data_IF_302043264542
#
_entry.id   IF_302043264542
#
_cell.length_a   1.000
_cell.length_b   1.000
_cell.length_c   1.000
_cell.angle_alpha   90.00
_cell.angle_beta   90.00
_cell.angle_gamma   90.00
#
_symmetry.space_group_name_H-M   'P 1'
#
loop_
_entity.id
_entity.type
_entity.pdbx_description
1 polymer ?
#
# COMPACT_ATOMS: atom_id res chain seq x y z
N UNK A 1 10.23 -41.53 8.47
CA UNK A 1 9.50 -42.41 7.34
C UNK A 1 8.32 -40.80 6.99
N UNK A 2 8.74 -40.87 5.82
CA UNK A 2 8.10 -39.76 4.71
C UNK A 2 7.02 -40.52 3.78
N UNK A 3 5.78 -40.23 4.06
CA UNK A 3 4.59 -40.72 3.30
C UNK A 3 4.64 -39.83 2.30
N UNK A 4 5.01 -39.78 1.55
CA UNK A 4 4.55 -38.83 0.26
C UNK A 4 3.54 -40.01 -0.47
N UNK A 5 2.07 -39.47 -0.77
CA UNK A 5 0.97 -40.50 -1.45
C UNK A 5 1.02 -39.29 -2.94
N UNK A 6 1.59 -40.06 -3.92
CA UNK A 6 1.22 -39.30 -5.46
C UNK A 6 -0.03 -40.52 -5.83
N UNK A 7 -0.86 -39.28 -6.12
CA UNK A 7 -2.11 -39.40 -7.12
C UNK A 7 -2.31 -39.04 -8.25
N UNK A 8 -1.30 -40.33 -9.21
CA UNK A 8 -1.59 -39.74 -10.59
C UNK A 8 -2.51 -40.58 -11.47
N UNK A 9 -3.60 -39.43 -11.96
CA UNK A 9 -4.60 -40.02 -12.43
C UNK A 9 -4.58 -39.89 -13.72
N UNK A 10 -4.42 -40.54 -14.75
CA UNK A 10 -4.30 -40.99 -16.09
C UNK A 10 -5.33 -39.80 -17.17
N UNK A 11 -5.05 -39.28 -18.07
CA UNK A 11 -6.13 -39.43 -19.49
C UNK A 11 -6.12 -38.01 -19.93
N UNK A 12 -5.42 -37.68 -20.56
CA UNK A 12 -5.10 -36.35 -21.09
C UNK A 12 -4.25 -35.63 -22.13
N UNK A 13 -4.20 -35.18 -23.73
CA UNK A 13 -3.02 -35.40 -24.33
C UNK A 13 -2.51 -33.83 -24.17
N UNK A 14 -1.19 -33.40 -24.08
CA UNK A 14 -0.97 -32.26 -23.53
C UNK A 14 -1.55 -30.86 -22.89
N UNK A 15 -1.08 -30.68 -21.76
CA UNK A 15 -0.82 -28.87 -21.61
C UNK A 15 -0.57 -28.63 -20.07
N UNK A 16 -0.70 -30.12 -19.19
CA UNK A 16 0.25 -29.46 -17.75
C UNK A 16 1.39 -29.79 -17.57
N UNK A 17 2.10 -29.49 -18.60
CA UNK A 17 3.77 -30.01 -17.92
C UNK A 17 3.82 -29.22 -16.57
N UNK A 18 4.17 -30.06 -15.52
CA UNK A 18 4.80 -29.80 -13.75
C UNK A 18 5.43 -28.83 -13.54
N UNK A 19 5.12 -27.81 -13.76
CA UNK A 19 6.18 -26.22 -13.45
C UNK A 19 5.54 -25.85 -12.08
N UNK A 20 5.76 -26.31 -11.15
CA UNK A 20 6.05 -25.56 -9.82
C UNK A 20 5.91 -23.78 -9.97
N UNK A 21 5.37 -23.05 -10.07
CA UNK A 21 5.10 -21.99 -10.15
C UNK A 21 5.97 -20.89 -8.93
N UNK A 22 6.28 -22.09 -7.80
CA UNK A 22 6.90 -21.26 -6.27
C UNK A 22 7.72 -20.76 -6.80
N UNK A 23 7.95 -19.91 -5.42
CA UNK A 23 9.44 -19.48 -5.25
C UNK A 23 9.79 -19.75 -3.64
N UNK A 24 10.40 -19.94 -3.64
CA UNK A 24 10.95 -20.12 -1.75
C UNK A 24 12.19 -19.17 -1.66
N UNK A 25 11.64 -18.01 -0.83
CA UNK A 25 12.75 -17.22 -0.55
C UNK A 25 12.79 -17.15 1.06
N UNK A 26 13.89 -17.76 1.21
CA UNK A 26 14.72 -17.52 2.86
C UNK A 26 15.36 -16.55 3.16
N UNK A 27 14.52 -15.91 3.74
CA UNK A 27 14.67 -14.32 4.61
C UNK A 27 14.73 -15.10 5.47
N UNK A 28 15.85 -15.54 6.95
CA UNK A 28 16.05 -15.56 8.30
C UNK A 28 15.52 -13.44 8.57
N UNK A 29 14.65 -13.65 8.81
CA UNK A 29 14.00 -12.45 9.44
C UNK A 29 13.23 -12.25 10.39
N UNK A 30 13.97 -12.40 12.33
CA UNK A 30 13.76 -12.08 12.68
C UNK A 30 12.73 -10.78 13.37
N UNK A 31 11.45 -11.39 13.59
CA UNK A 31 10.34 -10.13 14.08
C UNK A 31 9.64 -10.34 14.95
N UNK A 32 9.31 -9.84 15.78
CA UNK A 32 9.15 -9.74 17.24
C UNK A 32 7.17 -9.77 16.66
N UNK A 33 6.71 -10.90 17.37
CA UNK A 33 5.20 -11.54 16.93
C UNK A 33 4.27 -10.19 17.45
N UNK A 34 4.77 -9.26 18.11
CA UNK A 34 3.84 -8.63 18.73
C UNK A 34 3.72 -7.28 18.06
N UNK A 35 4.71 -6.99 17.37
CA UNK A 35 5.11 -5.98 16.08
C UNK A 35 4.25 -5.91 14.95
N UNK A 36 2.78 -5.61 15.09
CA UNK A 36 2.04 -6.07 13.37
C UNK A 36 2.59 -5.20 12.43
N UNK A 37 3.17 -3.90 12.75
CA UNK A 37 3.41 -3.11 11.63
C UNK A 37 4.64 -3.34 11.29
N UNK A 38 5.75 -3.95 11.80
CA UNK A 38 6.85 -4.02 11.25
C UNK A 38 6.53 -5.77 10.35
N UNK A 39 5.59 -6.50 10.68
CA UNK A 39 5.65 -7.97 10.50
C UNK A 39 4.38 -8.06 8.96
N UNK A 40 3.96 -6.83 9.16
CA UNK A 40 3.18 -6.49 7.79
C UNK A 40 4.39 -6.31 6.52
N UNK A 41 4.95 -4.92 7.09
CA UNK A 41 5.90 -4.96 6.54
C UNK A 41 6.88 -5.48 6.29
N UNK A 42 7.23 -6.58 6.68
CA UNK A 42 8.07 -7.57 6.23
C UNK A 42 7.89 -8.69 5.24
N UNK A 43 5.92 -9.00 5.28
CA UNK A 43 5.44 -9.79 4.70
C UNK A 43 5.42 -8.75 3.16
N UNK A 44 5.22 -8.14 3.27
CA UNK A 44 4.83 -6.77 1.69
C UNK A 44 6.56 -6.80 1.28
N UNK A 45 7.36 -6.89 1.90
CA UNK A 45 8.68 -6.99 1.46
C UNK A 45 8.80 -8.36 0.63
N UNK A 46 8.68 -9.99 1.23
CA UNK A 46 9.22 -10.81 0.99
C UNK A 46 8.29 -10.95 -0.50
N UNK A 47 6.74 -10.47 -0.35
CA UNK A 47 5.95 -10.67 -1.51
C UNK A 47 6.39 -9.82 -2.84
N UNK A 48 6.91 -8.84 -2.85
CA UNK A 48 7.28 -8.06 -3.53
C UNK A 48 8.44 -8.63 -4.34
N UNK A 49 9.55 -9.00 -3.31
CA UNK A 49 10.82 -9.86 -3.73
C UNK A 49 10.21 -11.03 -4.67
N UNK A 50 9.45 -12.25 -4.21
CA UNK A 50 9.10 -13.23 -4.97
C UNK A 50 8.57 -12.61 -6.38
N UNK A 51 7.74 -11.82 -6.35
CA UNK A 51 7.07 -10.85 -7.31
C UNK A 51 8.30 -11.00 -8.47
N UNK A 52 8.78 -9.76 -8.27
CA UNK A 52 10.15 -9.55 -9.31
C UNK A 52 11.08 -11.25 -9.79
N UNK A 53 11.31 -11.88 -9.24
CA UNK A 53 11.94 -12.98 -9.40
C UNK A 53 11.08 -14.01 -10.16
N UNK A 54 9.53 -13.69 -9.72
CA UNK A 54 8.13 -14.43 -11.02
C UNK A 54 8.98 -13.17 -12.27
N UNK A 55 8.63 -12.20 -12.19
CA UNK A 55 8.68 -11.63 -13.57
C UNK A 55 9.71 -11.79 -14.48
N UNK A 56 11.07 -12.03 -14.45
CA UNK A 56 12.25 -12.63 -15.02
C UNK A 56 12.10 -13.56 -15.00
N UNK A 57 11.48 -14.69 -14.65
CA UNK A 57 11.12 -16.10 -15.04
C UNK A 57 10.29 -16.03 -16.54
N UNK A 58 9.30 -14.98 -15.65
CA UNK A 58 8.10 -15.19 -16.94
C UNK A 58 8.84 -14.10 -18.39
N UNK A 59 9.58 -13.58 -17.92
CA UNK A 59 10.30 -12.58 -19.29
C UNK A 59 11.19 -13.90 -20.10
N UNK A 60 11.69 -14.33 -19.53
CA UNK A 60 12.84 -15.60 -20.46
C UNK A 60 12.24 -16.42 -20.80
N UNK A 61 10.52 -17.07 -20.22
CA UNK A 61 9.75 -17.91 -20.89
C UNK A 61 9.11 -17.24 -21.79
N UNK A 62 9.07 -16.24 -22.38
CA UNK A 62 7.77 -15.01 -22.94
C UNK A 62 6.43 -15.28 -22.70
N UNK A 63 6.10 -15.62 -21.27
CA UNK A 63 4.86 -15.51 -21.11
C UNK A 63 4.29 -14.32 -20.62
N UNK A 64 2.87 -13.67 -21.53
CA UNK A 64 2.21 -12.79 -21.25
C UNK A 64 1.94 -13.36 -19.20
N UNK A 65 1.94 -12.20 -18.98
CA UNK A 65 2.02 -12.01 -17.33
C UNK A 65 0.73 -10.40 -17.04
N UNK A 66 0.67 -9.36 -17.62
CA UNK A 66 -0.17 -8.34 -17.54
C UNK A 66 -1.10 -8.50 -17.91
N UNK A 67 -2.34 -8.48 -17.15
CA UNK A 67 -3.50 -8.59 -17.78
C UNK A 67 -4.14 -7.49 -18.79
N UNK A 68 -4.36 -7.79 -19.85
CA UNK A 68 -4.52 -6.82 -20.88
C UNK A 68 -5.88 -5.83 -20.81
N UNK A 69 -6.06 -4.17 -21.12
CA UNK A 69 -7.30 -3.34 -20.72
C UNK A 69 -8.32 -3.74 -21.13
N UNK A 70 -8.84 -4.91 -22.34
CA UNK A 70 -9.34 -5.27 -23.07
C UNK A 70 -9.75 -6.69 -22.70
N UNK A 71 -9.75 -6.87 -21.32
CA UNK A 71 -10.10 -8.46 -21.32
C UNK A 71 -11.18 -8.01 -19.70
N UNK A 72 -12.42 -8.20 -20.15
CA UNK A 72 -12.96 -8.06 -19.57
C UNK A 72 -13.72 -9.87 -18.59
N UNK A 73 -13.14 -9.95 -17.42
CA UNK A 73 -13.26 -11.17 -16.85
C UNK A 73 -14.35 -11.06 -15.74
N UNK A 74 -14.79 -12.11 -14.94
CA UNK A 74 -15.41 -11.59 -13.53
C UNK A 74 -14.01 -11.80 -12.66
N UNK A 75 -14.17 -11.06 -11.97
CA UNK A 75 -12.97 -10.30 -10.64
C UNK A 75 -13.47 -10.87 -9.27
N UNK A 76 -12.69 -10.86 -8.56
CA UNK A 76 -12.83 -11.57 -6.77
C UNK A 76 -13.94 -10.24 -6.22
N UNK A 77 -13.77 -9.42 -6.64
CA UNK A 77 -14.79 -8.10 -5.66
C UNK A 77 -15.61 -7.74 -7.19
N UNK A 78 -16.79 -7.53 -6.65
CA UNK A 78 -17.27 -6.70 -7.46
C UNK A 78 -17.21 -5.27 -8.21
N UNK A 79 -17.86 -4.72 -9.41
CA UNK A 79 -17.77 -3.06 -8.91
C UNK A 79 -18.21 -2.21 -8.16
N UNK A 80 -19.50 -2.46 -8.10
CA UNK A 80 -20.22 -1.62 -6.83
C UNK A 80 -19.58 -2.00 -5.96
N UNK A 81 -19.16 -3.03 -5.43
CA UNK A 81 -17.94 -2.67 -4.13
C UNK A 81 -16.65 -1.79 -4.10
N UNK A 82 -16.22 -2.22 -4.95
CA UNK A 82 -14.92 -1.36 -5.58
C UNK A 82 -15.19 0.62 -5.69
N UNK A 83 -16.12 0.69 -5.91
CA UNK A 83 -17.13 2.02 -6.14
C UNK A 83 -17.38 2.53 -4.48
N UNK A 84 -17.70 1.67 -3.77
CA UNK A 84 -17.92 1.65 -2.57
C UNK A 84 -16.76 2.21 -1.46
N UNK A 85 -15.99 1.80 -1.86
CA UNK A 85 -14.24 1.69 -1.07
C UNK A 85 -13.72 2.85 -1.46
N UNK A 86 -13.97 3.39 -3.21
CA UNK A 86 -12.95 4.54 -3.62
C UNK A 86 -14.18 5.65 -3.15
N UNK A 87 -15.60 5.79 -2.78
CA UNK A 87 -16.10 6.55 -1.95
C UNK A 87 -15.66 6.82 -0.66
N UNK A 88 -15.26 5.98 0.04
CA UNK A 88 -14.22 5.72 1.38
C UNK A 88 -13.74 6.74 1.21
N UNK A 89 -12.23 5.81 0.71
CA UNK A 89 -11.02 6.32 0.56
C UNK A 89 -11.30 8.62 -0.08
N UNK A 90 -12.05 8.68 -0.86
CA UNK A 90 -11.86 10.02 -1.27
C UNK A 90 -12.88 11.27 0.03
N UNK A 91 -13.71 10.16 0.31
CA UNK A 91 -14.04 11.08 1.86
C UNK A 91 -13.26 11.16 3.37
N UNK A 92 -12.43 10.13 3.16
CA UNK A 92 -11.18 10.40 4.50
C UNK A 92 -10.03 11.76 3.90
N UNK A 93 -10.03 11.56 3.02
CA UNK A 93 -9.19 12.45 2.23
C UNK A 93 -9.50 13.77 2.49
N UNK A 94 -10.91 14.11 1.88
CA UNK A 94 -10.98 15.25 2.16
C UNK A 94 -11.34 15.66 3.63
N UNK A 95 -11.89 14.76 4.83
CA UNK A 95 -11.66 15.08 5.80
C UNK A 95 -10.11 15.75 6.45
N UNK A 96 -9.32 14.96 6.01
CA UNK A 96 -8.30 15.26 6.13
C UNK A 96 -7.96 16.38 5.97
N UNK A 97 -7.89 16.62 4.47
CA UNK A 97 -7.95 18.10 4.08
C UNK A 97 -8.41 19.38 4.67
N UNK A 98 -9.48 19.00 5.18
CA UNK A 98 -10.32 20.03 5.81
C UNK A 98 -9.49 19.89 7.39
N UNK A 99 -8.85 18.93 7.53
CA UNK A 99 -8.52 19.30 9.06
C UNK A 99 -7.34 20.22 8.85
N UNK A 100 -6.26 20.00 8.41
CA UNK A 100 -5.37 20.56 7.82
C UNK A 100 -5.79 21.98 7.54
N UNK A 101 -6.68 22.12 6.45
CA UNK A 101 -6.83 24.01 6.54
C UNK A 101 -7.46 24.41 7.34
N UNK A 102 -7.96 23.85 8.58
CA UNK A 102 -8.23 24.62 9.74
C UNK A 102 -7.30 24.79 10.66
N UNK A 103 -6.33 24.09 10.68
CA UNK A 103 -4.93 24.12 11.23
C UNK A 103 -4.45 25.62 11.23
N UNK A 104 -4.13 25.55 9.24
CA UNK A 104 -3.47 26.31 8.98
C UNK A 104 -3.93 28.09 9.00
N UNK A 105 -5.43 28.01 9.16
CA UNK A 105 -5.81 29.12 9.49
C UNK A 105 -6.14 29.42 11.08
N UNK A 106 -6.25 28.57 11.96
CA UNK A 106 -5.63 29.03 13.66
C UNK A 106 -4.28 29.34 13.65
N UNK A 107 -3.09 29.16 12.74
CA UNK A 107 -2.23 29.28 13.32
C UNK A 107 -1.55 30.61 12.73
N UNK A 108 -1.98 30.53 11.59
CA UNK A 108 -1.97 32.16 10.75
C UNK A 108 -3.20 32.92 11.94
N UNK A 109 -3.82 33.15 12.35
CA UNK A 109 -4.59 33.67 13.10
C UNK A 109 -3.37 33.94 14.32
N UNK A 110 -3.56 32.93 15.01
CA UNK A 110 -2.01 33.06 16.06
C UNK A 110 -1.39 33.75 16.16
N UNK A 111 -0.75 34.06 14.47
CA UNK A 111 0.47 34.90 14.49
C UNK A 111 -0.20 35.68 13.85
N UNK A 112 -1.15 36.24 13.59
CA UNK A 112 -1.28 37.23 13.12
C UNK A 112 -1.82 38.22 14.86
N UNK A 113 -1.89 37.74 15.72
CA UNK A 113 -1.64 38.44 17.07
C UNK A 113 -0.79 38.45 17.56
N UNK A 114 0.37 37.58 17.77
CA UNK A 114 1.38 37.49 18.04
C UNK A 114 2.20 38.56 17.61
N UNK A 115 2.06 39.37 16.01
CA UNK A 115 2.44 40.07 15.68
C UNK A 115 1.90 41.71 16.10
N UNK A 116 0.42 41.64 16.26
CA UNK A 116 -0.35 42.54 16.99
C UNK A 116 0.10 42.89 18.05
N UNK A 117 0.40 42.23 18.69
CA UNK A 117 1.11 42.30 20.09
C UNK A 117 2.21 42.92 20.40
N UNK A 118 3.28 42.50 19.49
CA UNK A 118 4.61 43.16 19.26
C UNK A 118 4.30 44.66 18.84
N UNK A 119 3.68 44.58 18.03
CA UNK A 119 3.43 46.04 17.53
C UNK A 119 2.76 47.21 18.92
N UNK A 120 2.04 46.68 19.47
CA UNK A 120 1.58 47.41 20.42
C UNK A 120 2.57 47.62 21.31
N UNK A 121 3.50 46.42 21.80
CA UNK A 121 4.27 46.71 22.75
C UNK A 121 5.53 47.36 22.45
N UNK A 122 6.31 47.70 21.33
CA UNK A 122 6.68 48.44 20.65
C UNK A 122 6.22 50.03 20.15
N UNK A 123 5.08 50.33 20.19
CA UNK A 123 4.53 51.79 20.45
C UNK A 123 4.80 52.44 21.55
N UNK A 124 4.30 51.65 22.67
CA UNK A 124 4.50 52.03 24.14
C UNK A 124 5.50 52.67 24.34
N UNK A 125 6.40 51.92 24.25
CA UNK A 125 7.71 52.39 24.70
C UNK A 125 8.31 53.59 23.97
N UNK A 126 8.08 54.02 22.44
CA UNK A 126 8.15 55.36 21.56
C UNK A 126 7.11 56.19 22.09
N UNK A 127 6.44 56.25 22.72
CA UNK A 127 5.55 57.39 23.48
C UNK A 127 5.82 58.04 24.62
N UNK A 128 6.77 57.07 25.06
CA UNK A 128 7.29 57.27 26.86
C UNK A 128 8.96 58.12 26.62
N UNK A 129 9.32 58.24 25.70
CA UNK A 129 10.86 59.23 24.77
C UNK A 129 10.47 60.20 24.33
#
# INVERSE_FOLDING_TARGET
>A
MVSSINLDILGGPRMWNGHKLSLDIDREQEVDVNDDLVLELAFYAQALEGTRQALLKFQSKRLPFLRPSDYHAEMSKSDGHMKKLEGRLLAEKRKIEKLKERAKQKEEEIESVKKWRKQRGADWVCQWW
#
